data_IF_695703890561
#
_entry.id   IF_695703890561
#
_cell.length_a   1.000
_cell.length_b   1.000
_cell.length_c   1.000
_cell.angle_alpha   90.00
_cell.angle_beta   90.00
_cell.angle_gamma   90.00
#
_symmetry.space_group_name_H-M   'P 1'
#
loop_
_entity.id
_entity.type
_entity.pdbx_description
1 polymer ?
#
# COMPACT_ATOMS: atom_id res chain seq x y z
N UNK A 1 12.22 -5.53 15.90
CA UNK A 1 13.55 -4.68 15.30
C UNK A 1 13.21 -3.23 16.05
N UNK A 2 12.10 -2.01 15.52
CA UNK A 2 11.79 -0.94 16.60
C UNK A 2 11.97 -1.43 17.84
N UNK A 3 11.16 -2.12 18.30
CA UNK A 3 10.94 -1.98 19.84
C UNK A 3 12.16 -2.84 20.56
N UNK A 4 13.16 -3.34 19.50
CA UNK A 4 14.55 -3.46 20.20
C UNK A 4 15.91 -2.89 20.11
N UNK A 5 15.08 -1.71 18.94
CA UNK A 5 16.35 -0.64 19.25
C UNK A 5 15.78 0.08 20.04
N UNK A 6 14.87 0.89 20.32
CA UNK A 6 13.77 1.93 21.94
C UNK A 6 14.82 0.72 22.93
N UNK A 7 14.60 -0.09 23.15
CA UNK A 7 14.80 -0.92 24.16
C UNK A 7 16.47 -0.55 24.57
N UNK A 8 17.23 -1.03 23.48
CA UNK A 8 19.01 -0.85 23.41
C UNK A 8 18.97 0.47 23.58
N UNK A 9 18.63 1.54 23.14
CA UNK A 9 18.53 2.79 23.35
C UNK A 9 18.24 3.27 25.04
N UNK A 10 17.43 2.40 25.58
CA UNK A 10 17.51 2.67 26.87
C UNK A 10 18.27 2.84 27.68
N UNK A 11 18.68 1.11 27.84
CA UNK A 11 19.98 0.34 28.33
C UNK A 11 21.09 1.27 28.23
N UNK A 12 21.50 1.99 26.54
CA UNK A 12 22.62 2.59 26.53
C UNK A 12 22.91 4.32 27.17
N UNK A 13 21.24 4.84 27.10
CA UNK A 13 20.89 5.79 28.24
C UNK A 13 21.50 5.69 29.29
N UNK A 14 20.90 4.27 29.92
CA UNK A 14 21.04 4.12 31.54
C UNK A 14 23.21 3.63 31.91
N UNK A 15 23.47 3.40 30.65
CA UNK A 15 24.77 3.16 30.92
C UNK A 15 25.58 4.32 30.75
N UNK A 16 24.75 5.28 30.03
CA UNK A 16 25.79 6.65 30.39
C UNK A 16 25.70 7.40 31.44
N UNK A 17 24.45 7.08 32.26
CA UNK A 17 24.10 7.68 33.12
C UNK A 17 25.40 6.82 34.41
N UNK A 18 24.91 6.08 34.20
CA UNK A 18 26.38 5.46 35.60
C UNK A 18 27.26 5.38 35.44
N UNK A 19 28.05 5.59 33.88
CA UNK A 19 29.47 6.00 33.85
C UNK A 19 29.96 7.35 34.26
N UNK A 20 28.39 8.43 33.61
CA UNK A 20 28.68 10.21 34.26
C UNK A 20 28.86 9.49 35.97
N UNK A 21 28.28 9.11 36.78
CA UNK A 21 27.92 8.83 38.03
C UNK A 21 29.13 8.38 38.43
N UNK A 22 29.78 7.39 37.90
CA UNK A 22 30.92 6.72 38.29
C UNK A 22 32.54 7.96 37.98
N UNK A 23 32.40 8.36 36.76
CA UNK A 23 33.27 9.24 36.97
C UNK A 23 33.58 9.98 37.79
N UNK A 24 32.58 10.73 38.44
CA UNK A 24 31.80 12.14 39.33
C UNK A 24 32.73 11.67 40.50
N UNK A 25 32.52 10.73 41.62
CA UNK A 25 32.91 9.53 42.45
C UNK A 25 33.87 9.20 43.00
N UNK A 26 34.75 8.91 41.79
CA UNK A 26 36.07 8.24 41.33
C UNK A 26 37.55 9.56 41.70
N UNK A 27 38.21 9.03 42.56
CA UNK A 27 39.44 10.04 42.53
C UNK A 27 40.59 9.69 41.66
N UNK A 28 40.88 8.23 41.44
CA UNK A 28 41.59 7.72 40.36
C UNK A 28 41.93 8.37 39.13
N UNK A 29 42.90 8.86 38.72
CA UNK A 29 42.31 9.52 37.35
C UNK A 29 43.20 8.51 35.75
N UNK A 30 43.80 7.22 36.79
CA UNK A 30 43.74 6.37 35.44
C UNK A 30 42.13 5.81 35.45
N UNK A 31 41.20 5.90 36.44
CA UNK A 31 40.16 4.58 36.29
C UNK A 31 39.21 5.73 35.67
N UNK A 32 39.42 7.11 35.90
CA UNK A 32 38.24 8.07 35.16
C UNK A 32 38.73 8.21 33.65
N UNK A 33 39.83 7.59 33.26
CA UNK A 33 40.35 8.01 31.65
C UNK A 33 39.89 6.67 31.56
N UNK A 34 39.78 5.41 31.66
CA UNK A 34 39.11 4.26 31.26
C UNK A 34 37.31 4.34 31.44
N UNK A 35 36.97 4.83 32.16
CA UNK A 35 35.18 5.34 32.05
C UNK A 35 35.07 6.23 30.82
N UNK A 36 35.96 7.19 30.77
CA UNK A 36 35.59 8.21 29.53
C UNK A 36 35.87 7.51 28.41
N UNK A 37 36.68 6.73 28.26
CA UNK A 37 37.11 5.43 26.92
C UNK A 37 35.90 4.65 27.08
N UNK A 38 35.23 4.41 27.63
CA UNK A 38 34.10 3.38 27.50
C UNK A 38 32.72 4.07 27.43
N UNK A 39 32.48 5.57 27.89
CA UNK A 39 31.43 6.47 27.63
C UNK A 39 31.81 7.01 26.09
N UNK A 40 32.74 7.01 25.91
CA UNK A 40 32.78 7.49 24.23
C UNK A 40 32.06 6.57 23.11
N UNK A 41 33.09 5.39 23.50
CA UNK A 41 32.38 4.16 22.65
C UNK A 41 30.71 3.52 22.93
N UNK A 42 30.28 3.97 24.12
CA UNK A 42 29.20 3.46 24.02
C UNK A 42 28.50 5.24 23.72
N UNK A 43 28.55 6.26 23.74
CA UNK A 43 28.42 7.43 22.81
C UNK A 43 28.19 6.94 20.85
N UNK A 44 29.18 6.60 20.53
CA UNK A 44 29.43 5.98 19.32
C UNK A 44 28.21 5.35 18.85
N UNK A 45 28.03 3.77 19.62
CA UNK A 45 26.99 3.06 19.72
C UNK A 45 25.55 3.71 19.53
N UNK A 46 25.63 4.50 20.59
CA UNK A 46 23.90 5.44 20.40
C UNK A 46 23.71 6.22 19.29
N UNK A 47 24.80 6.68 18.85
CA UNK A 47 24.50 7.53 17.69
C UNK A 47 24.80 6.47 16.51
N UNK A 48 25.05 5.34 16.38
CA UNK A 48 24.66 4.36 15.05
C UNK A 48 23.30 3.90 15.18
N UNK A 49 22.97 3.21 16.39
CA UNK A 49 21.77 3.01 16.96
C UNK A 49 20.72 4.08 16.62
N UNK A 50 20.76 5.32 16.72
CA UNK A 50 20.03 6.55 16.69
C UNK A 50 20.07 6.30 14.84
N UNK A 51 20.80 6.39 13.98
CA UNK A 51 21.27 6.18 12.52
C UNK A 51 20.00 4.90 11.84
N UNK A 52 20.27 3.81 12.65
CA UNK A 52 19.40 2.90 12.07
C UNK A 52 18.06 2.80 12.35
N UNK A 53 17.63 3.40 13.47
CA UNK A 53 16.32 3.94 13.94
C UNK A 53 15.69 4.32 12.68
N UNK A 54 16.33 5.68 12.47
CA UNK A 54 15.73 6.23 11.38
C UNK A 54 15.60 6.08 9.95
N UNK A 55 17.09 4.68 9.39
CA UNK A 55 16.98 4.24 8.18
C UNK A 55 15.73 3.41 8.28
N UNK A 56 15.35 2.48 9.60
CA UNK A 56 14.22 1.27 9.57
C UNK A 56 13.20 2.49 9.70
N UNK A 57 13.05 3.66 9.84
CA UNK A 57 11.26 4.33 10.11
C UNK A 57 10.90 4.54 8.59
N UNK A 58 12.48 5.35 7.65
CA UNK A 58 12.34 5.59 6.37
C UNK A 58 11.91 4.49 5.70
N UNK A 59 12.37 3.18 5.45
CA UNK A 59 12.25 1.65 4.79
C UNK A 59 10.74 1.19 5.17
N UNK A 60 9.86 1.44 6.34
CA UNK A 60 8.93 1.30 6.50
C UNK A 60 7.81 2.10 6.03
N UNK A 61 7.83 3.71 5.74
CA UNK A 61 6.93 4.06 5.22
C UNK A 61 7.29 4.06 3.80
N UNK A 62 8.55 3.89 3.05
CA UNK A 62 8.61 3.41 1.70
C UNK A 62 7.83 2.16 1.56
N UNK A 63 7.85 0.64 2.49
CA UNK A 63 6.74 -0.45 2.17
C UNK A 63 5.65 -0.16 2.24
N UNK A 64 5.19 1.07 3.34
CA UNK A 64 3.94 1.43 3.42
C UNK A 64 3.22 1.90 1.99
N UNK A 65 3.88 2.72 1.35
CA UNK A 65 3.92 3.59 0.17
C UNK A 65 3.65 2.29 -1.07
N UNK A 66 4.61 1.31 -0.84
CA UNK A 66 4.61 0.32 -1.81
C UNK A 66 3.65 -0.53 -1.76
N UNK A 67 3.08 -1.33 -0.85
CA UNK A 67 2.06 -1.84 -0.54
C UNK A 67 0.74 -0.78 -0.90
N UNK A 68 0.45 0.00 -0.89
CA UNK A 68 -0.81 0.84 -1.02
C UNK A 68 -0.76 0.91 -2.37
N UNK A 69 0.46 1.31 -3.19
CA UNK A 69 0.80 1.12 -4.64
C UNK A 69 0.19 -0.45 -5.19
N UNK A 70 0.62 -1.56 -5.11
CA UNK A 70 0.47 -2.87 -5.05
C UNK A 70 -1.27 -3.39 -4.84
N UNK A 71 -1.28 -2.77 -3.99
CA UNK A 71 -2.80 -2.93 -3.71
C UNK A 71 -4.11 -2.47 -4.82
N UNK A 72 -3.54 -1.23 -4.70
CA UNK A 72 -4.10 -0.83 -5.71
C UNK A 72 -4.30 -1.03 -7.47
N UNK A 73 -3.16 -1.93 -7.25
CA UNK A 73 -2.89 -2.90 -8.80
C UNK A 73 -3.76 -3.47 -8.99
N UNK A 74 -3.64 -4.46 -7.38
CA UNK A 74 -4.38 -5.96 -7.41
C UNK A 74 -5.69 -5.91 -7.69
N UNK A 75 -6.34 -4.41 -7.11
CA UNK A 75 -7.79 -4.03 -7.40
C UNK A 75 -8.35 -4.11 -8.92
N UNK A 76 -7.25 -3.08 -9.40
CA UNK A 76 -7.74 -3.44 -10.91
C UNK A 76 -7.47 -4.67 -12.04
N UNK A 77 -6.54 -5.23 -11.23
CA UNK A 77 -6.56 -6.90 -12.36
C UNK A 77 -7.57 -7.57 -11.69
N UNK A 78 -8.30 -7.57 -10.66
CA UNK A 78 -9.81 -8.04 -11.23
C UNK A 78 -10.71 -7.67 -12.45
N UNK A 79 -10.45 -6.43 -12.95
CA UNK A 79 -11.55 -6.01 -14.05
C UNK A 79 -10.67 -6.37 -15.49
N UNK A 80 -11.15 -6.36 -16.16
CA UNK A 80 -10.92 -6.88 -17.77
C UNK A 80 -12.06 -5.98 -18.48
N UNK A 81 -11.62 -5.89 -19.84
CA UNK A 81 -12.11 -5.57 -21.09
C UNK A 81 -13.10 -6.28 -21.65
N UNK A 82 -14.28 -6.08 -21.68
CA UNK A 82 -15.47 -6.93 -22.21
C UNK A 82 -15.93 -6.58 -23.57
N UNK A 83 -16.14 -7.20 -24.74
CA UNK A 83 -16.82 -6.52 -25.89
C UNK A 83 -18.12 -7.03 -25.36
N UNK A 84 -19.57 -5.93 -26.06
CA UNK A 84 -20.27 -6.14 -25.94
C UNK A 84 -20.94 -6.44 -27.42
N UNK A 85 -21.63 -7.38 -27.64
CA UNK A 85 -22.29 -7.65 -28.84
C UNK A 85 -22.59 -6.76 -30.03
N UNK A 86 -22.91 -5.64 -29.54
CA UNK A 86 -22.97 -4.42 -30.57
C UNK A 86 -21.58 -3.73 -30.72
N UNK A 87 -20.38 -4.45 -30.48
CA UNK A 87 -19.23 -4.27 -30.96
C UNK A 87 -18.24 -3.10 -29.46
N UNK A 88 -19.08 -2.67 -28.47
CA UNK A 88 -18.85 -1.54 -28.15
C UNK A 88 -18.08 -2.07 -26.96
N UNK A 89 -16.89 -1.82 -26.28
CA UNK A 89 -16.38 -2.70 -25.36
C UNK A 89 -15.94 -1.65 -23.99
N UNK A 90 -16.21 -2.65 -22.94
CA UNK A 90 -16.57 -1.82 -21.48
C UNK A 90 -15.56 -2.70 -20.82
N UNK A 91 -15.53 -2.09 -19.45
CA UNK A 91 -14.57 -2.99 -18.32
C UNK A 91 -15.81 -3.27 -17.62
N UNK A 92 -15.74 -4.72 -17.44
CA UNK A 92 -16.27 -5.53 -15.89
C UNK A 92 -15.64 -6.42 -15.14
N UNK A 93 -16.30 -6.47 -14.07
CA UNK A 93 -15.38 -7.10 -13.13
C UNK A 93 -15.58 -8.68 -12.79
N UNK A 94 -14.22 -9.47 -13.01
CA UNK A 94 -14.15 -11.01 -13.18
C UNK A 94 -15.32 -11.76 -12.87
N UNK A 95 -15.59 -11.73 -11.91
CA UNK A 95 -16.46 -12.61 -10.81
C UNK A 95 -16.84 -12.32 -9.15
N UNK A 96 -18.22 -12.32 -8.68
CA UNK A 96 -19.08 -11.81 -8.03
C UNK A 96 -19.18 -10.52 -8.46
N UNK A 97 -19.09 -9.81 -9.57
CA UNK A 97 -19.69 -8.47 -9.16
C UNK A 97 -20.88 -8.05 -9.93
N UNK A 98 -21.72 -6.82 -9.40
CA UNK A 98 -22.80 -6.44 -9.33
C UNK A 98 -23.27 -6.06 -10.99
N UNK A 99 -23.04 -6.89 -11.87
CA UNK A 99 -23.27 -6.33 -13.23
C UNK A 99 -22.59 -4.93 -13.82
N UNK A 100 -22.13 -4.49 -13.21
CA UNK A 100 -21.62 -3.11 -13.58
C UNK A 100 -21.03 -3.07 -14.33
N UNK A 101 -20.76 -2.06 -15.22
CA UNK A 101 -20.23 -1.63 -16.24
C UNK A 101 -20.00 -0.42 -16.07
N UNK A 102 -18.07 -0.16 -16.39
CA UNK A 102 -17.12 0.93 -16.27
C UNK A 102 -16.39 1.11 -17.47
N UNK A 103 -16.30 2.85 -17.47
CA UNK A 103 -15.91 3.34 -18.89
C UNK A 103 -14.27 2.66 -18.70
N UNK A 104 -14.10 2.53 -20.52
CA UNK A 104 -12.69 1.86 -20.74
C UNK A 104 -11.62 2.92 -20.80
N UNK A 105 -12.03 4.46 -21.22
CA UNK A 105 -11.35 5.42 -21.57
C UNK A 105 -10.94 5.66 -20.15
N UNK A 106 -11.69 6.01 -19.10
CA UNK A 106 -11.47 6.51 -17.11
C UNK A 106 -10.44 5.24 -16.96
N UNK A 107 -10.90 3.75 -17.30
CA UNK A 107 -9.57 2.56 -16.68
C UNK A 107 -8.44 2.50 -17.30
N UNK A 108 -8.71 2.90 -18.52
CA UNK A 108 -6.81 3.29 -18.92
C UNK A 108 -5.97 4.06 -18.27
N UNK A 109 -6.55 5.10 -16.89
CA UNK A 109 -6.13 6.08 -16.49
C UNK A 109 -6.53 5.65 -15.14
N UNK A 110 -6.48 3.84 -14.71
CA UNK A 110 -6.24 3.61 -13.55
C UNK A 110 -8.06 4.03 -12.42
N UNK A 111 -8.77 4.67 -13.10
CA UNK A 111 -10.01 5.38 -12.55
C UNK A 111 -11.27 3.84 -13.13
N UNK A 112 -12.34 3.46 -12.08
CA UNK A 112 -13.22 2.96 -12.66
C UNK A 112 -14.27 3.93 -12.00
N UNK A 113 -14.44 4.12 -13.62
CA UNK A 113 -16.09 5.12 -13.19
C UNK A 113 -16.95 4.01 -13.74
N UNK A 114 -18.29 4.30 -13.01
CA UNK A 114 -19.49 3.57 -13.66
C UNK A 114 -20.31 4.10 -14.62
N UNK A 115 -20.51 3.09 -15.64
CA UNK A 115 -21.26 3.95 -16.65
C UNK A 115 -22.79 3.65 -16.17
N UNK A 116 -23.54 5.17 -16.83
CA UNK A 116 -24.99 5.16 -16.80
C UNK A 116 -25.67 5.19 -17.73
N UNK A 117 -26.91 4.53 -17.39
CA UNK A 117 -27.82 3.99 -18.73
C UNK A 117 -28.27 6.25 -19.01
N UNK A 118 -28.55 5.91 -20.06
CA UNK A 118 -29.31 7.07 -20.75
C UNK A 118 -30.80 6.73 -20.50
N UNK A 119 -31.55 7.91 -21.29
CA UNK A 119 -33.00 7.43 -20.90
C UNK A 119 -33.94 6.96 -21.73
N UNK A 120 -33.60 6.41 -22.40
CA UNK A 120 -33.76 5.01 -23.50
C UNK A 120 -33.42 3.78 -23.63
N UNK A 121 -32.31 3.70 -22.37
CA UNK A 121 -31.59 2.88 -21.93
C UNK A 121 -30.96 1.91 -22.94
N UNK A 122 -30.98 2.92 -24.42
CA UNK A 122 -29.81 2.00 -25.51
C UNK A 122 -28.55 2.14 -25.48
N UNK A 123 -27.97 3.00 -24.58
CA UNK A 123 -26.51 4.22 -24.48
C UNK A 123 -25.97 3.90 -22.55
N UNK A 124 -25.33 4.32 -22.94
CA UNK A 124 -23.86 3.84 -21.73
C UNK A 124 -23.54 5.25 -22.04
N UNK A 125 -23.48 5.66 -20.47
CA UNK A 125 -22.38 7.33 -20.85
C UNK A 125 -21.59 7.21 -19.39
N UNK A 126 -20.36 7.70 -19.73
CA UNK A 126 -19.80 7.94 -18.82
C UNK A 126 -19.55 10.27 -18.48
N UNK A 127 -20.15 10.49 -17.21
CA UNK A 127 -20.32 11.47 -17.44
C UNK A 127 -18.95 12.64 -16.85
N UNK A 128 -17.85 11.47 -16.87
CA UNK A 128 -16.10 12.30 -16.30
C UNK A 128 -15.28 12.61 -17.84
N UNK A 129 -15.60 11.29 -18.71
CA UNK A 129 -14.88 11.78 -19.81
C UNK A 129 -15.99 11.82 -21.01
N UNK A 130 -17.17 11.83 -20.84
CA UNK A 130 -17.97 11.82 -21.66
C UNK A 130 -18.59 10.76 -22.74
N UNK A 131 -17.91 10.41 -22.79
CA UNK A 131 -17.29 8.61 -23.80
C UNK A 131 -19.14 8.22 -23.39
N UNK A 132 -19.71 7.89 -24.77
CA UNK A 132 -21.01 6.87 -24.71
C UNK A 132 -20.74 5.54 -25.72
N UNK A 133 -21.40 5.13 -24.88
CA UNK A 133 -20.82 3.23 -25.43
C UNK A 133 -22.72 2.83 -26.04
N UNK A 134 -22.61 1.73 -26.99
CA UNK A 134 -23.79 1.30 -27.26
C UNK A 134 -24.14 0.10 -26.18
N UNK A 135 -25.57 -0.07 -25.52
CA UNK A 135 -25.82 -0.77 -24.57
C UNK A 135 -26.37 -1.80 -25.66
N UNK A 136 -25.98 -3.39 -25.23
CA UNK A 136 -26.84 -4.44 -25.34
C UNK A 136 -27.80 -4.91 -24.23
N UNK A 137 -29.39 -4.76 -25.02
CA UNK A 137 -30.38 -5.05 -25.16
C UNK A 137 -31.21 -6.60 -24.50
N UNK A 138 -29.68 -7.19 -24.08
CA UNK A 138 -30.28 -8.51 -23.36
C UNK A 138 -30.49 -8.53 -21.96
N UNK A 139 -31.74 -9.00 -21.65
CA UNK A 139 -32.20 -9.40 -20.43
C UNK A 139 -31.49 -10.04 -19.48
N UNK A 140 -31.57 -9.77 -18.45
CA UNK A 140 -30.69 -9.98 -17.67
C UNK A 140 -30.51 -11.42 -16.73
N UNK A 141 -31.06 -12.01 -17.96
CA UNK A 141 -31.41 -13.66 -17.82
C UNK A 141 -29.92 -14.34 -18.69
N UNK A 142 -29.80 -13.80 -19.77
CA UNK A 142 -28.84 -14.23 -20.37
C UNK A 142 -26.72 -14.66 -19.88
N UNK A 143 -26.66 -13.57 -18.57
CA UNK A 143 -25.69 -13.52 -18.13
C UNK A 143 -25.18 -14.94 -17.36
N UNK A 144 -26.23 -15.14 -16.43
CA UNK A 144 -26.44 -16.05 -15.97
C UNK A 144 -25.92 -17.30 -16.48
N UNK A 145 -26.52 -17.36 -17.79
CA UNK A 145 -26.48 -18.80 -19.02
C UNK A 145 -25.10 -18.95 -19.44
N UNK A 146 -24.30 -17.94 -19.56
CA UNK A 146 -22.90 -18.27 -19.92
C UNK A 146 -22.05 -17.98 -19.15
N UNK A 147 -22.42 -18.16 -17.95
CA UNK A 147 -21.68 -18.32 -16.62
C UNK A 147 -21.97 -20.21 -16.48
N UNK A 148 -23.19 -20.51 -16.44
CA UNK A 148 -23.46 -22.23 -16.75
C UNK A 148 -23.06 -22.93 -17.50
N UNK A 149 -22.80 -22.33 -18.62
CA UNK A 149 -22.53 -23.03 -19.80
C UNK A 149 -20.74 -23.32 -19.72
N UNK A 150 -19.77 -22.65 -18.59
CA UNK A 150 -18.71 -23.18 -18.66
C UNK A 150 -18.32 -24.42 -17.48
N UNK A 151 -19.15 -24.38 -16.83
CA UNK A 151 -19.25 -25.25 -15.39
C UNK A 151 -19.49 -26.92 -15.70
N UNK A 152 -19.69 -27.00 -17.19
CA UNK A 152 -19.95 -28.62 -17.99
C UNK A 152 -18.94 -28.97 -18.87
N UNK A 153 -17.98 -28.48 -18.88
CA UNK A 153 -16.90 -29.39 -19.48
C UNK A 153 -15.18 -29.77 -18.74
#
# INVERSE_FOLDING_TARGET
MIAEITTALSGVNTAIQIAKVAIGVQQDVAIKLEINKMLDAVLEAKTGLLAASERIAALQEELRQANAKLAAEAELSSYAYVQLETGAQVVTRHAGGNGLQYCPTCFGSKQLRVLQTEHDDSYLRCYICNGVFKRDFRDDQAIERSLNSRERY
#
